data_IF_970373185149
#
_entry.id   IF_970373185149
#
_cell.length_a   1.000
_cell.length_b   1.000
_cell.length_c   1.000
_cell.angle_alpha   90.00
_cell.angle_beta   90.00
_cell.angle_gamma   90.00
#
_symmetry.space_group_name_H-M   'P 1'
#
loop_
_entity.id
_entity.type
_entity.pdbx_description
1 polymer ?
#
# COMPACT_ATOMS: atom_id res chain seq x y z
N UNK A 1 -58.56 1.68 56.64
CA UNK A 1 -58.49 0.16 57.81
C UNK A 1 -57.96 -0.75 57.34
N UNK A 2 -57.38 -0.74 56.03
CA UNK A 2 -55.43 -0.63 56.66
C UNK A 2 -54.97 -1.78 56.75
N UNK A 3 -53.97 -2.43 55.48
CA UNK A 3 -52.87 -2.72 55.72
C UNK A 3 -52.29 -3.84 56.69
N UNK A 4 -51.43 -4.30 55.99
CA UNK A 4 -49.78 -4.65 55.46
C UNK A 4 -49.74 -5.99 55.73
N UNK A 5 -48.51 -6.38 54.11
CA UNK A 5 -48.41 -7.43 53.83
C UNK A 5 -47.15 -7.62 54.39
N UNK A 6 -46.34 -9.13 54.21
CA UNK A 6 -45.57 -9.33 54.39
C UNK A 6 -44.60 -10.48 53.16
N UNK A 7 -44.00 -9.91 52.50
CA UNK A 7 -43.92 -11.12 50.86
C UNK A 7 -42.77 -12.58 51.37
N UNK A 8 -42.85 -13.46 50.76
CA UNK A 8 -42.33 -14.03 50.12
C UNK A 8 -41.75 -14.37 49.31
N UNK A 9 -40.79 -13.73 48.66
CA UNK A 9 -39.76 -14.15 47.47
C UNK A 9 -39.65 -15.55 47.24
N UNK A 10 -40.48 -15.98 45.75
CA UNK A 10 -40.61 -17.09 44.80
C UNK A 10 -39.47 -16.64 43.71
N UNK A 11 -37.91 -17.28 43.97
CA UNK A 11 -37.45 -17.01 43.06
C UNK A 11 -37.14 -17.45 41.79
N UNK A 12 -37.49 -16.68 41.04
CA UNK A 12 -37.02 -16.50 39.67
C UNK A 12 -35.94 -16.61 39.06
N UNK A 13 -34.89 -17.81 39.79
CA UNK A 13 -33.59 -18.21 39.30
C UNK A 13 -33.50 -19.07 39.00
N UNK A 14 -34.79 -20.05 38.26
CA UNK A 14 -34.99 -21.47 37.82
C UNK A 14 -34.66 -21.29 36.32
N UNK A 15 -35.11 -20.71 35.79
CA UNK A 15 -35.03 -20.75 33.92
C UNK A 15 -33.52 -20.31 33.29
N UNK A 16 -32.75 -19.63 34.11
CA UNK A 16 -31.66 -19.22 33.38
C UNK A 16 -31.01 -20.27 33.12
N UNK A 17 -30.76 -20.98 34.15
CA UNK A 17 -30.03 -22.85 34.10
C UNK A 17 -29.96 -23.62 33.35
N UNK A 18 -31.69 -23.33 32.53
CA UNK A 18 -32.03 -24.63 32.08
C UNK A 18 -31.44 -24.04 30.02
N UNK A 19 -31.45 -23.18 29.78
CA UNK A 19 -30.73 -22.67 28.46
C UNK A 19 -29.58 -22.80 28.63
N UNK A 20 -28.64 -22.72 29.96
CA UNK A 20 -27.21 -22.36 29.92
C UNK A 20 -26.93 -23.74 29.14
N UNK A 21 -26.71 -24.93 29.21
CA UNK A 21 -26.35 -25.91 28.19
C UNK A 21 -26.47 -26.34 26.77
N UNK A 22 -27.96 -25.61 26.71
CA UNK A 22 -27.75 -25.68 25.18
C UNK A 22 -27.52 -24.17 24.74
N UNK A 23 -27.48 -23.06 25.16
CA UNK A 23 -26.33 -21.75 24.56
C UNK A 23 -24.91 -22.26 24.68
N UNK A 24 -24.19 -23.12 25.63
CA UNK A 24 -22.69 -23.23 25.45
C UNK A 24 -22.96 -24.20 24.36
N UNK A 25 -23.93 -25.15 23.76
CA UNK A 25 -23.47 -26.23 22.73
C UNK A 25 -23.48 -25.19 21.37
N UNK A 26 -24.74 -23.98 21.17
CA UNK A 26 -24.78 -22.99 20.23
C UNK A 26 -23.38 -22.65 20.09
N UNK A 27 -22.48 -21.91 21.03
CA UNK A 27 -21.46 -21.39 21.07
C UNK A 27 -20.51 -22.09 20.45
N UNK A 28 -20.40 -23.23 21.05
CA UNK A 28 -19.14 -24.23 20.94
C UNK A 28 -19.47 -24.67 19.08
N UNK A 29 -21.02 -24.55 18.57
CA UNK A 29 -20.54 -25.27 17.06
C UNK A 29 -20.82 -23.86 16.74
N UNK A 30 -20.81 -23.02 16.81
CA UNK A 30 -20.05 -21.59 15.83
C UNK A 30 -18.41 -21.69 16.42
N UNK A 31 -18.50 -21.77 17.19
CA UNK A 31 -16.49 -21.42 17.39
C UNK A 31 -16.06 -22.48 16.33
N UNK A 32 -16.49 -24.28 16.39
CA UNK A 32 -16.20 -25.08 15.61
C UNK A 32 -15.91 -25.07 14.23
N UNK A 33 -16.95 -24.18 14.00
CA UNK A 33 -17.42 -24.06 12.79
C UNK A 33 -17.01 -22.93 12.11
N UNK A 34 -16.72 -21.79 12.99
CA UNK A 34 -15.83 -20.84 12.12
C UNK A 34 -14.39 -20.97 12.05
N UNK A 35 -13.84 -22.16 13.12
CA UNK A 35 -12.77 -22.41 13.06
C UNK A 35 -12.50 -23.11 12.07
N UNK A 36 -13.16 -24.31 11.65
CA UNK A 36 -13.29 -25.28 10.66
C UNK A 36 -12.95 -24.73 9.01
N UNK A 37 -14.15 -23.45 9.24
CA UNK A 37 -14.02 -22.94 7.66
C UNK A 37 -12.57 -22.28 7.60
N UNK A 38 -12.25 -21.57 8.70
CA UNK A 38 -11.09 -20.30 8.93
C UNK A 38 -9.68 -21.82 8.24
N UNK A 39 -9.52 -22.82 8.79
CA UNK A 39 -8.55 -23.75 8.49
C UNK A 39 -8.49 -24.31 7.12
N UNK A 40 -9.96 -24.24 6.47
CA UNK A 40 -10.18 -25.17 5.14
C UNK A 40 -9.58 -24.12 3.90
N UNK A 41 -10.26 -22.66 4.53
CA UNK A 41 -9.84 -21.19 3.69
C UNK A 41 -8.45 -21.19 3.93
N UNK A 42 -7.49 -21.25 4.68
CA UNK A 42 -6.11 -21.20 4.82
C UNK A 42 -5.56 -22.25 3.70
N UNK A 43 -5.81 -23.71 4.00
CA UNK A 43 -5.10 -24.56 3.14
C UNK A 43 -5.69 -24.34 1.74
N UNK A 44 -6.85 -23.81 1.14
CA UNK A 44 -7.47 -23.72 0.34
C UNK A 44 -6.52 -22.37 -0.39
N UNK A 45 -6.16 -21.59 0.10
CA UNK A 45 -5.08 -20.02 0.38
C UNK A 45 -3.51 -20.83 0.10
N UNK A 46 -2.97 -21.56 0.59
CA UNK A 46 -2.13 -22.16 0.66
C UNK A 46 -1.67 -23.22 -0.75
N UNK A 47 -2.65 -23.53 -1.38
CA UNK A 47 -2.67 -24.07 -2.61
C UNK A 47 -2.12 -23.01 -3.87
N UNK A 48 -2.69 -21.53 -3.59
CA UNK A 48 -2.14 -20.59 -4.42
C UNK A 48 -3.13 -20.31 -4.88
N UNK A 49 -4.28 -20.77 -5.18
CA UNK A 49 -6.04 -20.39 -5.55
C UNK A 49 -6.27 -19.02 -5.87
N UNK A 50 -6.32 -18.58 -6.70
CA UNK A 50 -7.02 -17.05 -6.38
C UNK A 50 -8.38 -17.54 -6.44
N UNK A 51 -9.25 -16.84 -5.33
CA UNK A 51 -10.94 -17.63 -4.77
C UNK A 51 -11.43 -16.15 -5.62
N UNK A 52 -11.27 -15.13 -6.12
CA UNK A 52 -12.17 -14.43 -7.63
C UNK A 52 -12.26 -15.17 -8.84
N UNK A 53 -11.07 -16.15 -9.20
CA UNK A 53 -11.50 -16.87 -10.54
C UNK A 53 -11.50 -18.08 -10.54
N UNK A 54 -11.31 -19.04 -8.94
CA UNK A 54 -11.07 -20.28 -9.15
C UNK A 54 -10.70 -21.18 -9.66
N UNK A 55 -9.03 -20.24 -9.66
CA UNK A 55 -7.72 -21.29 -10.48
C UNK A 55 -6.78 -20.45 -9.91
N UNK A 56 -5.67 -21.35 -9.89
CA UNK A 56 -4.14 -21.02 -9.73
C UNK A 56 -3.81 -19.65 -11.03
N UNK A 57 -3.36 -18.47 -10.99
CA UNK A 57 -2.90 -17.67 -11.82
C UNK A 57 -1.70 -18.06 -12.74
N UNK A 58 -1.44 -17.87 -14.04
CA UNK A 58 0.33 -17.99 -14.12
C UNK A 58 1.21 -16.45 -14.01
N UNK A 59 2.54 -17.34 -13.99
CA UNK A 59 2.89 -16.07 -13.47
C UNK A 59 3.73 -14.66 -14.01
N UNK A 60 3.21 -14.44 -14.95
CA UNK A 60 3.02 -13.23 -15.93
C UNK A 60 1.49 -12.62 -15.42
N UNK A 61 0.51 -13.89 -15.54
CA UNK A 61 -1.11 -12.65 -15.17
C UNK A 61 -0.78 -12.47 -13.73
N UNK A 62 -0.50 -13.07 -12.98
CA UNK A 62 -0.53 -12.82 -11.38
C UNK A 62 0.99 -11.75 -11.20
N UNK A 63 2.01 -11.57 -11.75
CA UNK A 63 2.53 -10.61 -11.74
C UNK A 63 1.85 -9.04 -12.15
N UNK A 64 1.09 -9.37 -13.43
CA UNK A 64 0.55 -8.36 -14.09
C UNK A 64 -0.55 -7.40 -13.26
N UNK A 65 -1.22 -8.10 -12.08
CA UNK A 65 -2.61 -8.28 -11.33
C UNK A 65 -1.80 -7.36 -10.03
N UNK A 66 -0.50 -7.61 -9.88
CA UNK A 66 0.66 -7.46 -8.82
C UNK A 66 0.97 -5.91 -8.85
N UNK A 67 1.41 -5.74 -10.49
CA UNK A 67 1.77 -4.25 -10.94
C UNK A 67 0.15 -3.17 -10.13
N UNK A 68 -0.80 -3.75 -11.25
CA UNK A 68 -1.98 -3.16 -11.36
C UNK A 68 -2.52 -2.96 -9.82
N UNK A 69 -1.86 -4.05 -8.77
CA UNK A 69 -2.83 -3.49 -7.33
C UNK A 69 -1.76 -2.13 -6.81
N UNK A 70 -0.39 -2.10 -7.39
CA UNK A 70 0.88 -1.60 -6.53
C UNK A 70 -0.23 0.16 -7.17
N UNK A 71 -0.57 0.11 -8.27
CA UNK A 71 -0.88 1.34 -9.36
C UNK A 71 -1.85 2.13 -8.70
N UNK A 72 -3.05 0.95 -7.79
CA UNK A 72 -4.09 1.07 -7.42
C UNK A 72 -4.13 1.64 -6.05
N UNK A 73 -3.13 0.78 -5.04
CA UNK A 73 -2.46 1.43 -3.99
C UNK A 73 -2.55 3.10 -3.79
N UNK A 74 -1.41 3.23 -5.18
CA UNK A 74 -0.90 4.65 -4.43
C UNK A 74 -1.77 5.62 -5.51
N UNK A 75 -3.02 5.45 -6.29
CA UNK A 75 -3.86 6.14 -6.67
C UNK A 75 -4.83 6.21 -5.54
N UNK A 76 -5.87 5.30 -4.43
CA UNK A 76 -6.28 5.43 -3.82
C UNK A 76 -5.91 5.94 -2.76
N UNK A 77 -4.66 5.80 -2.06
CA UNK A 77 -3.95 6.58 -1.64
C UNK A 77 -3.38 8.37 -1.54
N UNK A 78 -3.88 8.68 -2.75
CA UNK A 78 -3.88 10.12 -3.23
C UNK A 78 -4.92 10.58 -2.77
N UNK A 79 -6.48 9.90 -3.16
CA UNK A 79 -7.76 10.42 -3.07
C UNK A 79 -7.97 10.11 -1.52
N UNK A 80 -7.30 8.91 -0.91
CA UNK A 80 -7.62 9.15 0.39
C UNK A 80 -6.90 10.34 1.56
N UNK A 81 -6.02 11.29 0.66
CA UNK A 81 -5.49 12.14 1.41
C UNK A 81 -5.84 12.85 1.01
N UNK A 82 -6.52 13.73 -0.35
CA UNK A 82 -7.21 14.20 -1.02
C UNK A 82 -8.44 14.46 0.04
N UNK A 83 -9.37 13.95 0.23
CA UNK A 83 -10.24 13.53 1.06
C UNK A 83 -10.72 13.98 2.96
N UNK A 84 -8.66 13.94 3.22
CA UNK A 84 -8.70 14.29 4.17
C UNK A 84 -8.00 15.71 4.61
N UNK A 85 -7.48 16.61 4.03
CA UNK A 85 -6.30 17.41 3.75
C UNK A 85 -6.86 18.68 3.28
N UNK A 86 -8.33 17.90 2.00
CA UNK A 86 -8.32 19.10 0.87
C UNK A 86 -7.64 19.72 -0.54
N UNK A 87 -6.32 19.20 -0.01
CA UNK A 87 -5.25 19.60 -0.88
C UNK A 87 -4.98 18.19 -2.29
N UNK A 88 -4.21 18.57 -2.96
CA UNK A 88 -4.10 17.72 -4.08
C UNK A 88 -2.30 17.42 -4.04
N UNK A 89 -2.04 17.21 -3.32
CA UNK A 89 -0.83 17.36 -2.79
C UNK A 89 0.48 15.43 -2.78
N UNK A 90 -0.62 14.88 -3.04
CA UNK A 90 -0.13 13.74 -2.59
C UNK A 90 -0.61 13.14 -3.94
N UNK A 91 -0.01 12.47 -4.84
CA UNK A 91 0.08 12.70 -6.48
C UNK A 91 0.31 11.26 -6.90
N UNK A 92 -0.06 10.61 -7.56
CA UNK A 92 0.26 9.32 -8.51
C UNK A 92 0.48 9.70 -9.67
N UNK A 93 0.87 9.37 -10.51
CA UNK A 93 1.86 9.58 -12.07
C UNK A 93 2.39 8.11 -12.47
N UNK A 94 2.65 8.47 -14.07
CA UNK A 94 2.99 6.70 -14.55
C UNK A 94 3.78 7.80 -15.53
N UNK A 95 5.26 7.02 -15.53
CA UNK A 95 5.71 7.44 -16.65
C UNK A 95 5.86 5.93 -17.89
N UNK A 96 4.73 6.77 -19.03
CA UNK A 96 4.82 5.30 -19.86
C UNK A 96 6.18 4.47 -21.01
N UNK A 97 5.91 3.34 -21.38
CA UNK A 97 6.78 3.34 -22.45
C UNK A 97 8.33 3.70 -21.89
N UNK A 98 8.72 3.35 -20.54
CA UNK A 98 10.15 3.34 -19.97
C UNK A 98 10.77 2.43 -19.98
N UNK A 99 10.98 1.65 -20.89
CA UNK A 99 12.59 0.85 -21.16
C UNK A 99 13.46 1.12 -20.71
N UNK A 100 14.33 2.45 -21.28
CA UNK A 100 15.18 3.06 -21.22
C UNK A 100 15.09 4.41 -20.69
N UNK A 101 14.18 4.32 -19.30
CA UNK A 101 14.26 5.74 -18.59
C UNK A 101 15.59 5.82 -17.49
N UNK A 102 16.46 6.37 -17.52
CA UNK A 102 17.26 7.05 -16.68
C UNK A 102 17.24 8.35 -15.87
N UNK A 103 16.76 8.19 -14.56
CA UNK A 103 16.37 8.62 -13.14
C UNK A 103 17.55 9.93 -12.98
N UNK A 104 19.11 9.33 -13.02
CA UNK A 104 19.74 10.02 -12.88
C UNK A 104 20.30 10.68 -14.10
N UNK A 105 20.52 10.35 -15.15
CA UNK A 105 20.39 11.43 -16.59
C UNK A 105 19.33 12.37 -15.95
N UNK A 106 18.46 12.48 -15.89
CA UNK A 106 17.28 13.10 -16.26
C UNK A 106 17.40 14.19 -14.87
N UNK A 107 17.78 13.81 -13.56
CA UNK A 107 17.67 14.85 -12.66
C UNK A 107 19.08 15.58 -12.77
N UNK A 108 20.26 14.95 -13.76
CA UNK A 108 21.32 15.88 -13.58
C UNK A 108 21.17 17.01 -14.89
N UNK A 109 19.89 16.68 -16.19
CA UNK A 109 19.68 18.01 -17.20
C UNK A 109 17.86 18.29 -16.40
N UNK A 110 17.46 18.23 -15.19
CA UNK A 110 16.42 19.02 -14.23
C UNK A 110 16.83 20.25 -13.85
N UNK A 111 18.02 20.43 -13.73
CA UNK A 111 18.55 21.82 -12.52
C UNK A 111 18.20 22.82 -13.25
N UNK A 112 17.95 23.61 -13.28
CA UNK A 112 17.27 25.22 -13.55
C UNK A 112 16.72 25.78 -14.95
N UNK A 113 16.25 24.11 -15.56
CA UNK A 113 15.46 24.30 -17.39
C UNK A 113 14.29 24.71 -16.71
N UNK A 114 13.75 25.54 -15.52
CA UNK A 114 12.22 25.98 -15.99
C UNK A 114 11.42 25.23 -15.82
N UNK A 115 11.35 24.05 -16.13
CA UNK A 115 10.12 22.78 -15.97
C UNK A 115 9.34 22.30 -15.15
N UNK A 116 8.42 22.08 -15.03
CA UNK A 116 7.88 21.49 -14.21
C UNK A 116 8.41 19.91 -13.48
N UNK A 117 8.12 19.42 -12.02
CA UNK A 117 8.68 18.30 -11.65
C UNK A 117 8.17 17.01 -12.74
N UNK A 118 6.79 17.06 -13.21
CA UNK A 118 6.32 16.18 -14.10
C UNK A 118 6.61 16.53 -15.60
N UNK A 119 7.12 17.71 -16.15
CA UNK A 119 8.09 17.74 -17.13
C UNK A 119 9.05 17.44 -17.26
N UNK A 120 9.70 17.43 -16.22
CA UNK A 120 11.27 17.13 -16.45
C UNK A 120 11.27 15.39 -16.59
N UNK A 121 10.71 15.07 -16.10
CA UNK A 121 10.18 13.62 -15.62
C UNK A 121 9.31 12.29 -16.39
N UNK A 122 8.70 13.24 -17.48
CA UNK A 122 7.64 12.81 -18.34
C UNK A 122 6.56 12.26 -17.86
N UNK A 123 5.95 12.66 -16.67
CA UNK A 123 5.24 11.98 -15.54
C UNK A 123 3.51 12.18 -16.08
N UNK A 124 2.82 11.47 -16.12
CA UNK A 124 1.53 11.60 -16.43
C UNK A 124 0.47 11.05 -15.02
N UNK A 125 0.13 12.74 -14.73
CA UNK A 125 -0.71 12.14 -13.14
C UNK A 125 -1.83 11.45 -13.71
N UNK A 126 -1.69 10.80 -12.77
CA UNK A 126 -2.83 9.35 -13.17
C UNK A 126 -4.12 9.89 -11.87
N UNK A 127 -3.53 10.08 -10.49
CA UNK A 127 -4.39 10.62 -9.57
C UNK A 127 -3.62 11.58 -8.32
N UNK A 128 -4.64 12.94 -7.96
CA UNK A 128 -6.07 12.73 -7.94
C UNK A 128 -6.35 13.50 -9.32
N UNK A 129 -7.43 12.44 -9.93
CA UNK A 129 -7.99 13.78 -10.73
C UNK A 129 -8.98 14.85 -10.24
N UNK A 130 -9.08 15.93 -11.16
CA UNK A 130 -9.73 17.67 -10.57
C UNK A 130 -11.00 16.61 -10.66
N UNK A 131 -11.89 15.51 -10.85
CA UNK A 131 -13.25 15.41 -10.77
C UNK A 131 -13.35 14.05 -9.92
N UNK A 132 -13.97 13.76 -8.94
CA UNK A 132 -13.50 12.45 -8.18
C UNK A 132 -13.82 11.30 -8.02
N UNK A 133 -13.82 11.27 -9.31
CA UNK A 133 -13.90 9.76 -10.57
C UNK A 133 -12.83 8.85 -10.48
N UNK A 134 -12.59 7.56 -10.11
CA UNK A 134 -11.55 7.27 -9.65
C UNK A 134 -11.86 6.12 -11.28
N UNK A 135 -11.52 6.87 -12.33
CA UNK A 135 -11.46 5.92 -13.54
C UNK A 135 -9.97 5.49 -13.80
N UNK A 136 -9.81 4.48 -13.64
CA UNK A 136 -8.04 3.70 -13.51
C UNK A 136 -7.73 3.48 -14.96
N UNK A 137 -7.17 3.64 -15.51
CA UNK A 137 -6.90 2.71 -16.74
C UNK A 137 -5.37 2.15 -16.19
N UNK A 138 -5.36 1.05 -16.10
CA UNK A 138 -4.00 0.24 -15.83
C UNK A 138 -2.76 0.07 -16.79
N UNK A 139 -1.95 0.86 -16.61
CA UNK A 139 -0.52 1.19 -17.33
C UNK A 139 -0.13 -0.45 -18.19
N UNK A 140 -0.17 -0.42 -19.69
CA UNK A 140 0.69 -1.54 -20.16
C UNK A 140 2.43 -1.19 -19.61
N UNK A 141 2.96 -2.86 -19.69
CA UNK A 141 4.56 -2.77 -19.43
C UNK A 141 4.80 -2.43 -20.47
N UNK A 142 6.37 -1.46 -20.44
CA UNK A 142 6.90 -0.88 -19.49
C UNK A 142 6.91 0.22 -18.85
N UNK A 143 6.62 0.44 -17.39
CA UNK A 143 5.86 1.68 -16.74
C UNK A 143 6.84 2.04 -15.68
N UNK A 144 7.01 3.15 -15.15
CA UNK A 144 7.48 3.70 -14.21
C UNK A 144 6.22 4.04 -12.67
N UNK A 145 5.88 3.43 -12.04
CA UNK A 145 4.69 4.13 -11.16
C UNK A 145 5.48 4.87 -10.39
N UNK A 146 5.27 6.50 -10.00
CA UNK A 146 5.33 7.46 -9.14
C UNK A 146 4.68 7.40 -8.22
N UNK A 147 4.72 7.63 -7.08
CA UNK A 147 3.92 8.40 -6.10
C UNK A 147 4.61 9.71 -5.35
N UNK A 148 4.46 10.90 -5.48
CA UNK A 148 5.04 12.14 -4.49
C UNK A 148 4.29 13.03 -4.25
N UNK A 149 4.82 13.74 -3.26
CA UNK A 149 4.15 14.82 -2.09
C UNK A 149 4.46 16.04 -3.77
N UNK A 150 3.59 16.97 -3.96
CA UNK A 150 3.69 17.74 -4.75
C UNK A 150 3.85 19.36 -3.63
N UNK A 151 4.46 19.52 -2.77
CA UNK A 151 4.57 20.31 -1.70
C UNK A 151 6.06 20.94 -1.25
N UNK A 152 6.15 21.49 -0.12
CA UNK A 152 7.59 21.90 0.42
C UNK A 152 7.99 20.67 1.14
N UNK A 153 9.46 20.57 0.92
CA UNK A 153 10.28 19.57 1.41
C UNK A 153 9.55 18.03 0.72
N UNK A 154 8.80 18.43 -0.23
CA UNK A 154 8.28 16.70 -1.25
C UNK A 154 9.28 16.25 -1.78
N UNK A 155 9.03 15.11 -1.85
CA UNK A 155 9.50 13.27 -2.32
C UNK A 155 9.24 12.65 -3.32
N UNK A 156 9.67 11.84 -3.92
CA UNK A 156 9.08 10.90 -5.15
C UNK A 156 9.79 9.75 -4.62
N UNK A 157 8.73 8.61 -5.32
CA UNK A 157 9.05 7.77 -4.97
C UNK A 157 8.92 7.07 -6.65
N UNK A 158 10.31 6.47 -7.83
CA UNK A 158 9.95 5.93 -8.93
C UNK A 158 10.01 4.69 -9.10
N UNK A 159 8.85 3.49 -9.16
CA UNK A 159 9.41 2.14 -9.29
C UNK A 159 9.03 1.62 -11.01
N UNK A 160 10.12 1.35 -11.20
CA UNK A 160 9.56 0.84 -12.76
C UNK A 160 9.67 -0.94 -12.53
N UNK A 161 8.42 -0.97 -13.29
CA UNK A 161 7.64 -2.47 -13.58
C UNK A 161 8.52 -3.56 -13.88
N UNK A 162 9.46 -3.15 -14.29
CA UNK A 162 10.67 -4.32 -15.14
C UNK A 162 11.03 -5.07 -13.98
N UNK A 163 11.41 -3.76 -12.75
CA UNK A 163 12.59 -4.05 -11.96
C UNK A 163 11.58 -5.01 -10.61
N UNK A 164 10.47 -5.16 -10.88
CA UNK A 164 9.27 -5.94 -9.91
C UNK A 164 9.52 -7.27 -10.32
N UNK A 165 9.90 -8.28 -9.47
CA UNK A 165 10.38 -9.68 -9.93
C UNK A 165 10.11 -10.78 -8.83
N UNK A 166 9.23 -11.89 -8.99
CA UNK A 166 9.15 -13.15 -8.19
C UNK A 166 10.23 -13.25 -7.09
N UNK A 167 10.27 -13.54 -6.08
CA UNK A 167 11.31 -13.95 -5.12
C UNK A 167 11.25 -15.36 -5.11
N UNK A 168 12.33 -16.00 -5.46
CA UNK A 168 12.56 -17.75 -5.80
C UNK A 168 12.56 -18.19 -4.52
N UNK A 169 12.60 -17.85 -3.35
CA UNK A 169 12.54 -18.82 -2.22
C UNK A 169 11.70 -17.92 -0.96
N UNK A 170 10.56 -18.04 -0.94
CA UNK A 170 9.43 -17.14 -0.25
C UNK A 170 9.72 -17.82 1.33
N UNK A 171 10.41 -19.34 1.44
CA UNK A 171 10.07 -19.66 2.28
C UNK A 171 10.46 -18.73 4.18
N UNK A 172 11.68 -17.68 3.92
CA UNK A 172 12.07 -16.82 5.25
C UNK A 172 10.65 -15.76 4.98
N UNK A 173 9.96 -15.12 3.76
CA UNK A 173 9.28 -14.65 4.16
C UNK A 173 7.57 -14.45 4.64
N UNK A 174 7.43 -16.17 4.22
CA UNK A 174 6.23 -16.35 5.08
C UNK A 174 5.96 -16.57 6.46
N UNK A 175 7.21 -16.72 6.51
CA UNK A 175 7.36 -16.86 8.15
C UNK A 175 6.98 -15.65 9.03
N UNK A 176 6.79 -14.51 7.84
CA UNK A 176 6.51 -13.24 8.77
C UNK A 176 4.87 -13.16 8.35
N UNK A 177 4.42 -14.07 7.66
CA UNK A 177 2.98 -13.70 7.17
C UNK A 177 2.22 -14.64 8.59
N UNK A 178 0.71 -13.82 8.72
CA UNK A 178 -0.16 -14.10 10.23
C UNK A 178 -1.21 -14.94 9.65
N UNK A 179 -1.71 -15.55 10.14
CA UNK A 179 -2.50 -16.52 9.69
C UNK A 179 -3.91 -15.78 9.11
N UNK A 180 -4.15 -14.69 9.68
CA UNK A 180 -5.33 -13.56 9.03
C UNK A 180 -5.03 -13.37 7.62
N UNK A 181 -3.63 -12.79 7.55
CA UNK A 181 -3.20 -12.64 6.04
C UNK A 181 -3.39 -13.72 4.96
N UNK A 182 -2.83 -15.13 5.48
CA UNK A 182 -2.83 -16.58 4.81
C UNK A 182 -4.40 -16.67 4.65
N UNK A 183 -5.36 -16.59 5.31
CA UNK A 183 -6.91 -16.22 5.22
C UNK A 183 -7.18 -15.51 4.53
N UNK A 184 -6.56 -14.33 3.93
CA UNK A 184 -6.25 -13.58 2.38
C UNK A 184 -5.79 -13.63 1.34
N UNK A 185 -5.58 -15.22 1.49
CA UNK A 185 -4.64 -15.45 0.08
C UNK A 185 -3.21 -15.00 0.33
N UNK A 186 -2.33 -14.46 1.22
CA UNK A 186 -0.72 -13.83 1.36
C UNK A 186 -0.03 -15.45 1.79
N UNK A 187 1.18 -15.14 1.66
CA UNK A 187 2.43 -15.58 1.81
C UNK A 187 2.62 -16.80 1.34
N UNK A 188 2.34 -17.02 -0.16
CA UNK A 188 3.13 -17.94 -1.45
C UNK A 188 3.74 -17.15 -2.26
N UNK A 189 3.21 -16.07 -2.32
CA UNK A 189 4.04 -15.46 -3.50
C UNK A 189 4.49 -13.99 -3.04
N UNK A 190 5.85 -13.83 -3.80
CA UNK A 190 6.43 -12.34 -2.81
C UNK A 190 7.08 -11.73 -4.03
N UNK A 191 6.93 -10.54 -4.21
CA UNK A 191 7.62 -9.33 -5.27
C UNK A 191 8.96 -8.76 -4.45
N UNK A 192 10.30 -8.86 -5.06
CA UNK A 192 11.40 -8.01 -4.73
C UNK A 192 10.85 -6.98 -6.04
N UNK A 193 10.88 -5.58 -4.97
CA UNK A 193 10.25 -3.82 -5.59
C UNK A 193 11.90 -3.10 -5.60
N UNK A 194 12.14 -2.92 -6.50
CA UNK A 194 13.26 -1.80 -7.10
C UNK A 194 12.23 -0.48 -7.13
N UNK A 195 12.66 0.71 -6.04
CA UNK A 195 12.85 1.38 -6.72
C UNK A 195 13.09 2.82 -6.21
N UNK A 196 13.15 4.10 -6.38
CA UNK A 196 13.95 5.13 -6.24
C UNK A 196 13.93 6.06 -5.46
N UNK A 197 14.29 6.78 -4.54
CA UNK A 197 14.19 8.19 -4.19
C UNK A 197 14.61 9.01 -4.14
N UNK A 198 13.56 10.28 -4.88
CA UNK A 198 14.27 11.30 -5.06
C UNK A 198 13.34 12.94 -4.31
N UNK A 199 14.16 13.96 -4.24
CA UNK A 199 13.43 14.79 -3.11
C UNK A 199 12.46 16.06 -4.78
N UNK A 200 11.35 15.91 -4.42
CA UNK A 200 10.82 17.02 -6.08
C UNK A 200 11.37 18.37 -5.98
N UNK A 201 11.95 18.90 -4.72
CA UNK A 201 12.65 20.12 -4.74
C UNK A 201 14.34 20.28 -5.18
N UNK A 202 14.84 18.80 -5.80
CA UNK A 202 15.61 19.19 -6.36
C UNK A 202 15.87 19.56 -7.90
N UNK A 203 14.39 19.44 -8.41
CA UNK A 203 14.14 18.58 -10.23
C UNK A 203 12.57 18.90 -10.64
N UNK A 204 12.10 19.68 -9.70
CA UNK A 204 10.88 21.05 -9.96
C UNK A 204 11.64 22.30 -9.90
N UNK A 205 10.80 23.44 -10.82
CA UNK A 205 10.84 24.51 -10.92
C UNK A 205 9.38 25.35 -9.55
N UNK A 206 8.93 24.39 -9.27
CA UNK A 206 7.82 24.72 -8.27
C UNK A 206 7.92 25.63 -7.15
N UNK A 207 7.58 26.98 -6.62
CA UNK A 207 8.00 27.54 -5.37
C UNK A 207 7.56 27.40 -4.42
N UNK A 208 6.56 26.91 -4.46
CA UNK A 208 5.39 26.50 -3.07
C UNK A 208 5.26 27.07 -2.24
N UNK A 209 4.64 28.50 -2.71
CA UNK A 209 4.57 29.78 -1.94
C UNK A 209 5.61 29.95 -1.12
N UNK A 210 6.74 29.64 -1.52
CA UNK A 210 8.17 30.40 -0.54
C UNK A 210 8.80 31.55 -1.48
N UNK A 211 9.53 32.72 -0.31
CA UNK A 211 10.40 33.67 -0.85
C UNK A 211 11.34 33.01 -1.65
N UNK A 212 11.90 33.94 -2.86
CA UNK A 212 12.85 33.42 -3.77
C UNK A 212 13.91 33.15 -3.07
N UNK A 213 14.94 33.75 -1.81
CA UNK A 213 16.06 33.45 -1.16
C UNK A 213 15.66 32.27 -0.98
N UNK A 214 14.71 31.86 0.08
CA UNK A 214 14.49 30.48 0.41
C UNK A 214 14.49 29.38 -0.55
N UNK A 215 14.01 29.83 -1.45
CA UNK A 215 13.80 28.88 -2.77
C UNK A 215 14.71 28.07 -3.39
N UNK A 216 15.70 29.36 -3.48
CA UNK A 216 16.60 28.96 -4.34
C UNK A 216 18.10 28.36 -3.45
N UNK A 217 17.76 28.34 -2.03
CA UNK A 217 18.60 27.52 -1.20
C UNK A 217 17.81 26.63 -1.06
N UNK A 218 16.59 26.14 -0.75
CA UNK A 218 16.19 25.06 -0.76
C UNK A 218 16.55 23.98 -1.58
N UNK A 219 16.13 24.61 -2.93
CA UNK A 219 16.58 24.12 -4.47
C UNK A 219 18.26 23.37 -4.14
N UNK A 220 18.89 24.20 -4.16
CA UNK A 220 20.47 24.32 -4.48
C UNK A 220 20.24 22.86 -2.85
N UNK A 221 20.15 22.83 -1.95
CA UNK A 221 20.40 21.55 -1.16
C UNK A 221 19.75 20.57 -1.20
N UNK A 222 18.40 20.20 -1.99
CA UNK A 222 18.04 19.17 -2.59
C UNK A 222 18.38 18.69 -3.53
N UNK A 223 19.01 19.81 -4.47
CA UNK A 223 19.81 18.97 -5.86
C UNK A 223 21.21 18.11 -5.44
N UNK A 224 21.84 18.90 -4.20
CA UNK A 224 22.97 18.98 -3.94
C UNK A 224 22.84 16.97 -3.27
N UNK A 225 22.06 16.77 -2.17
CA UNK A 225 21.76 15.83 -1.27
C UNK A 225 21.21 14.93 -2.39
N UNK A 226 20.41 14.82 -3.23
CA UNK A 226 20.31 13.86 -4.40
C UNK A 226 21.27 13.54 -5.03
N UNK A 227 22.10 14.11 -5.69
CA UNK A 227 23.38 13.84 -5.87
C UNK A 227 24.25 13.33 -5.23
N UNK A 228 24.20 13.55 -3.49
CA UNK A 228 25.16 12.22 -2.98
C UNK A 228 24.35 11.54 -2.60
N UNK A 229 23.10 11.16 -2.60
CA UNK A 229 22.56 9.87 -2.11
C UNK A 229 22.42 9.08 -3.19
N UNK A 230 22.32 9.43 -5.07
CA UNK A 230 22.78 9.07 -5.95
C UNK A 230 24.03 8.47 -6.10
N UNK A 231 25.09 9.20 -5.44
CA UNK A 231 26.85 8.49 -5.77
C UNK A 231 27.32 8.11 -5.03
N UNK A 232 26.29 7.56 -3.60
CA UNK A 232 26.40 6.82 -2.36
C UNK A 232 25.77 5.39 -2.55
N UNK A 233 24.94 5.69 -3.13
CA UNK A 233 24.34 3.65 -3.66
C UNK A 233 22.76 3.95 -2.82
N UNK A 234 22.89 5.28 -2.24
CA UNK A 234 21.45 5.03 -1.25
C UNK A 234 20.25 5.59 -2.00
N UNK A 235 19.71 6.11 -3.26
CA UNK A 235 18.90 6.77 -3.88
C UNK A 235 17.67 5.16 -4.69
N UNK A 236 18.61 3.97 -4.37
CA UNK A 236 17.74 2.28 -5.23
C UNK A 236 17.80 1.66 -3.90
N UNK A 237 16.60 1.40 -3.71
CA UNK A 237 16.02 0.54 -2.67
C UNK A 237 15.67 -0.98 -3.04
N UNK A 238 15.85 -1.69 -2.64
CA UNK A 238 15.24 -3.42 -2.70
C UNK A 238 14.32 -3.75 -1.33
N UNK A 239 12.84 -3.30 -1.75
CA UNK A 239 12.02 -4.29 -0.77
C UNK A 239 11.56 -5.27 -1.21
N UNK A 240 10.87 -6.07 -0.64
CA UNK A 240 9.94 -7.15 -0.72
C UNK A 240 8.76 -6.79 -0.15
N UNK A 241 7.70 -7.25 -1.01
CA UNK A 241 6.33 -6.96 -0.58
C UNK A 241 5.91 -8.55 -0.82
N UNK A 242 4.33 -8.85 0.42
CA UNK A 242 3.86 -10.00 -0.03
C UNK A 242 2.52 -9.56 -1.34
N UNK A 243 2.30 -10.74 -2.29
CA UNK A 243 1.35 -10.67 -2.97
C UNK A 243 0.05 -11.31 -2.66
N UNK A 244 -1.03 -11.65 -2.63
CA UNK A 244 -2.37 -12.17 -1.95
C UNK A 244 -2.34 -13.27 -3.71
N UNK A 245 -2.69 -14.86 -3.37
CA UNK A 245 -3.03 -15.40 -4.89
C UNK A 245 -3.51 -14.91 -6.02
N UNK A 246 -4.05 -13.64 -6.22
CA UNK A 246 -4.72 -13.21 -6.91
C UNK A 246 -4.09 -11.42 -7.51
N UNK A 247 -3.30 -11.25 -6.85
CA UNK A 247 -2.12 -10.45 -7.21
C UNK A 247 -2.68 -9.13 -6.26
N UNK A 248 -3.29 -9.17 -5.42
CA UNK A 248 -3.23 -8.04 -4.70
C UNK A 248 -1.83 -7.88 -3.98
N UNK A 249 -1.41 -6.75 -3.34
CA UNK A 249 -0.68 -5.79 -2.62
C UNK A 249 -0.74 -6.05 -0.90
N UNK A 250 0.12 -6.53 -0.23
CA UNK A 250 0.21 -6.78 0.90
C UNK A 250 -0.28 -5.09 1.69
N UNK A 251 -1.01 -4.61 2.29
CA UNK A 251 -0.76 -3.40 2.79
C UNK A 251 -1.51 -3.14 4.28
N UNK A 252 -1.14 -2.45 5.00
CA UNK A 252 -1.92 -2.10 6.34
C UNK A 252 -2.26 -0.26 6.59
N UNK A 253 -3.09 -0.04 7.64
CA UNK A 253 -2.97 1.41 7.90
C UNK A 253 -2.10 1.96 8.09
N UNK A 254 -1.81 2.94 7.64
CA UNK A 254 -1.30 3.70 8.30
C UNK A 254 -1.45 4.44 9.27
N UNK A 255 -0.36 4.62 10.31
CA UNK A 255 -0.30 5.51 11.54
C UNK A 255 -0.62 6.74 11.66
N UNK A 256 -0.69 7.59 10.78
CA UNK A 256 -0.80 9.15 10.44
C UNK A 256 -2.38 9.91 10.33
N UNK A 257 -3.00 8.62 10.65
CA UNK A 257 -4.51 9.55 11.15
C UNK A 257 -5.66 9.55 9.49
N UNK A 258 -4.52 9.53 8.44
CA UNK A 258 -4.73 9.50 7.40
C UNK A 258 -5.13 8.28 6.79
N UNK A 259 -6.28 7.99 6.60
CA UNK A 259 -6.22 6.01 6.22
C UNK A 259 -5.81 5.97 5.31
N UNK A 260 -4.69 6.01 4.90
CA UNK A 260 -3.91 5.85 3.96
C UNK A 260 -3.30 4.14 4.09
N UNK A 261 -2.54 3.73 2.62
CA UNK A 261 -2.56 2.05 3.26
C UNK A 261 -0.65 1.83 2.68
N UNK A 262 -0.31 1.68 3.62
CA UNK A 262 1.19 1.48 3.37
C UNK A 262 1.63 0.26 2.94
N UNK A 263 2.11 -0.03 2.06
CA UNK A 263 2.63 -1.41 1.62
C UNK A 263 3.75 -2.06 3.16
N UNK A 264 3.15 -2.81 3.42
CA UNK A 264 3.93 -4.13 4.58
C UNK A 264 5.15 -4.35 4.19
N UNK A 265 6.41 -4.10 3.74
CA UNK A 265 7.61 -4.39 3.59
C UNK A 265 8.01 -5.53 4.60
N UNK A 266 8.01 -6.49 3.96
CA UNK A 266 8.97 -7.94 4.87
C UNK A 266 10.10 -7.16 4.98
N UNK A 267 10.89 -7.09 4.47
CA UNK A 267 12.43 -6.96 4.93
C UNK A 267 12.68 -5.53 5.85
N UNK A 268 11.20 -5.24 6.11
CA UNK A 268 11.95 -3.63 7.08
C UNK A 268 12.27 -4.47 8.03
N UNK A 269 12.98 -3.95 9.08
CA UNK A 269 13.46 -3.75 10.73
C UNK A 269 12.61 -3.64 11.51
N UNK A 270 11.89 -3.84 12.30
CA UNK A 270 10.43 -3.59 12.96
C UNK A 270 10.61 -2.30 13.12
N UNK A 271 9.20 -1.16 12.71
CA UNK A 271 8.85 -0.06 13.39
C UNK A 271 8.03 -1.02 14.81
N UNK A 272 8.73 -0.91 15.79
CA UNK A 272 8.17 -0.58 17.51
C UNK A 272 8.04 0.40 17.77
#
# INVERSE_FOLDING_TARGET
MDDSGTGSSSTQKTHLRRYWPGILLVALLIVVVSASYFAYRVIQNDSGICLAEGRVLGDQEHRQRFLDSLVRNEIENSYRYKRHDGNTELKAGIIYGAMDYDPVRTILTAKNNGKSFEDNFGITVVAPAMQDQLVIDYPKEPFVLVAYFDGQDGSATFTPSQYTLPVSDPGVWRKKISWHQRFYGFGKIFYKINYIFVRVECCGNDRYRQPEEVYVRKKEQAYQGTLSSIARGLAIHNSIAAASNCGDVLTEEGDNGIKVREILWMNSVGRF
#
